data_IF_700702266869
#
_entry.id   IF_700702266869
#
_cell.length_a   1.000
_cell.length_b   1.000
_cell.length_c   1.000
_cell.angle_alpha   90.00
_cell.angle_beta   90.00
_cell.angle_gamma   90.00
#
_symmetry.space_group_name_H-M   'P 1'
#
loop_
_entity.id
_entity.type
_entity.pdbx_description
1 polymer ?
#
# COMPACT_ATOMS: atom_id res chain seq x y z
N UNK A 1 -4.78 -11.90 -11.33
CA UNK A 1 -5.89 -11.09 -11.65
C UNK A 1 -5.64 -10.56 -9.61
N UNK A 2 -5.89 -9.46 -9.60
CA UNK A 2 -5.99 -8.47 -8.31
C UNK A 2 -7.58 -8.62 -7.83
N UNK A 3 -8.04 -9.21 -7.03
CA UNK A 3 -8.98 -8.48 -6.29
C UNK A 3 -10.16 -7.54 -6.03
N UNK A 4 -9.92 -7.00 -6.74
CA UNK A 4 -10.56 -4.95 -6.56
C UNK A 4 -11.76 -5.20 -5.07
N UNK A 5 -12.16 -6.00 -4.76
CA UNK A 5 -12.99 -6.02 -3.09
C UNK A 5 -12.42 -6.20 -2.10
N UNK A 6 -11.10 -7.08 -2.43
CA UNK A 6 -10.22 -7.18 -0.96
C UNK A 6 -9.10 -5.89 -0.99
N UNK A 7 -8.89 -5.51 -2.07
CA UNK A 7 -7.77 -4.68 -2.54
C UNK A 7 -8.51 -2.86 -1.49
N UNK A 8 -9.76 -2.97 -1.84
CA UNK A 8 -10.52 -1.74 -1.08
C UNK A 8 -11.48 -2.24 -0.18
N UNK A 9 -11.25 -3.50 0.49
CA UNK A 9 -11.85 -3.68 2.18
C UNK A 9 -11.21 -2.89 3.24
N UNK A 10 -10.14 -2.53 2.88
CA UNK A 10 -9.62 -2.09 4.14
C UNK A 10 -8.23 -1.16 3.80
N UNK A 11 -7.63 -0.37 5.19
CA UNK A 11 -6.67 0.59 4.69
C UNK A 11 -5.00 -0.65 5.12
N UNK A 12 -4.21 -0.37 3.71
CA UNK A 12 -2.95 -1.30 4.37
C UNK A 12 -1.86 -0.52 4.55
N UNK A 13 -1.63 -1.15 5.47
CA UNK A 13 -0.27 -0.47 6.36
C UNK A 13 1.30 -0.91 5.82
N UNK A 14 2.13 -0.08 5.55
CA UNK A 14 3.50 -0.67 5.01
C UNK A 14 4.20 -1.34 6.35
N UNK A 15 4.50 -2.48 5.52
CA UNK A 15 5.47 -3.60 6.12
C UNK A 15 6.79 -3.54 6.17
N UNK A 16 7.36 -2.70 6.22
CA UNK A 16 9.04 -2.25 5.28
C UNK A 16 9.96 -4.07 6.14
N UNK A 17 9.41 -4.08 7.02
CA UNK A 17 10.43 -5.10 7.73
C UNK A 17 9.93 -6.68 6.50
N UNK A 18 9.28 -6.35 5.83
CA UNK A 18 8.68 -7.71 5.00
C UNK A 18 9.09 -7.45 2.99
N UNK A 19 9.46 -6.44 3.33
CA UNK A 19 10.10 -5.91 1.87
C UNK A 19 11.52 -6.85 1.03
N UNK A 20 11.18 -6.69 -0.23
CA UNK A 20 12.37 -7.65 -0.37
C UNK A 20 12.78 -7.09 -1.85
N UNK A 21 13.84 -6.79 -2.39
CA UNK A 21 14.05 -6.77 -3.75
C UNK A 21 13.29 -6.86 -4.95
N UNK A 22 12.91 -5.28 -4.68
CA UNK A 22 11.89 -4.59 -5.78
C UNK A 22 10.50 -4.69 -5.88
N UNK A 23 10.42 -5.08 -4.51
CA UNK A 23 8.88 -5.12 -3.99
C UNK A 23 8.48 -4.64 -2.68
N UNK A 24 7.52 -4.14 -2.34
CA UNK A 24 7.23 -3.69 -0.98
C UNK A 24 5.93 -4.19 -0.48
N UNK A 25 5.64 -4.54 1.06
CA UNK A 25 4.65 -5.73 1.59
C UNK A 25 3.71 -4.60 2.46
N UNK A 26 2.27 -4.58 2.34
CA UNK A 26 1.76 -3.99 2.94
C UNK A 26 0.75 -5.02 3.63
N UNK A 27 0.40 -4.73 5.07
CA UNK A 27 -0.42 -5.88 5.82
C UNK A 27 -1.90 -4.44 5.97
N UNK A 28 -3.26 -5.34 6.24
CA UNK A 28 -4.40 -4.47 6.93
C UNK A 28 -4.23 -4.21 8.16
N UNK A 29 -5.01 -3.14 8.38
CA UNK A 29 -4.71 -1.88 9.53
C UNK A 29 -4.77 -3.11 10.79
N UNK A 30 -5.93 -4.06 10.36
CA UNK A 30 -6.08 -4.65 11.61
C UNK A 30 -5.31 -5.89 11.79
N UNK A 31 -4.18 -5.78 11.19
CA UNK A 31 -3.23 -7.20 11.28
C UNK A 31 -2.08 -6.76 12.48
N UNK A 32 -1.60 -7.37 13.26
CA UNK A 32 -0.62 -7.27 14.36
C UNK A 32 0.59 -6.89 13.55
N UNK A 33 0.40 -5.74 13.58
CA UNK A 33 1.60 -4.72 13.02
C UNK A 33 2.82 -4.51 14.15
N UNK A 34 4.03 -4.60 13.56
CA UNK A 34 5.45 -4.26 15.18
C UNK A 34 5.38 -2.12 15.09
N UNK A 35 5.40 -1.87 16.33
CA UNK A 35 5.48 -0.89 16.54
C UNK A 35 6.58 -0.50 15.59
N UNK A 36 6.41 1.46 15.36
CA UNK A 36 6.83 1.52 14.70
C UNK A 36 7.83 2.99 15.02
N UNK A 37 8.82 3.20 15.26
CA UNK A 37 9.36 4.77 16.13
C UNK A 37 8.43 5.89 14.91
N UNK A 38 8.61 5.71 13.62
CA UNK A 38 7.69 6.46 12.61
C UNK A 38 6.77 6.12 12.12
N UNK A 39 5.59 6.94 11.90
CA UNK A 39 4.26 6.69 11.43
C UNK A 39 4.40 6.12 10.15
N UNK A 40 3.60 4.78 9.89
CA UNK A 40 4.19 3.59 8.87
C UNK A 40 3.62 4.41 7.55
N UNK A 41 3.77 4.29 6.46
CA UNK A 41 3.20 5.03 5.35
C UNK A 41 1.40 4.13 5.04
N UNK A 42 0.84 4.33 4.75
CA UNK A 42 -0.53 3.99 4.26
C UNK A 42 -1.58 3.86 3.21
N UNK A 43 -2.26 3.34 2.47
CA UNK A 43 -3.21 2.74 1.19
C UNK A 43 -4.19 2.68 1.49
N UNK A 44 -5.12 3.53 1.03
CA UNK A 44 -6.77 3.31 0.48
C UNK A 44 -6.83 3.25 -0.90
N UNK A 45 -7.09 2.33 -1.39
CA UNK A 45 -7.60 2.02 -3.14
C UNK A 45 -9.17 2.28 -2.94
N UNK A 46 -9.27 2.58 -3.98
CA UNK A 46 -11.10 3.24 -4.52
C UNK A 46 -11.00 2.38 -5.79
N UNK A 47 -12.14 1.91 -6.03
CA UNK A 47 -12.42 1.69 -7.27
C UNK A 47 -12.26 3.01 -8.57
N UNK A 48 -11.90 2.17 -9.69
CA UNK A 48 -12.00 3.22 -10.43
C UNK A 48 -10.14 3.84 -11.22
N UNK A 49 -9.33 3.13 -10.04
CA UNK A 49 -7.82 3.11 -10.51
C UNK A 49 -7.38 4.21 -9.40
N UNK A 50 -7.83 4.56 -8.59
CA UNK A 50 -7.00 5.64 -8.22
C UNK A 50 -6.59 5.17 -6.40
N UNK A 51 -5.70 5.51 -5.51
CA UNK A 51 -5.84 5.52 -4.26
C UNK A 51 -5.00 6.62 -3.18
N UNK A 52 -5.71 6.28 -2.37
CA UNK A 52 -4.92 7.84 -1.32
C UNK A 52 -3.72 7.06 -0.72
N UNK A 53 -2.75 7.40 -0.70
CA UNK A 53 -1.31 7.46 0.03
C UNK A 53 -0.75 8.54 0.84
N UNK A 54 -0.93 7.51 1.85
CA UNK A 54 -0.67 8.93 3.26
C UNK A 54 1.40 8.58 3.57
N UNK A 55 1.66 9.58 3.41
CA UNK A 55 3.44 9.32 3.58
C UNK A 55 3.71 10.41 5.17
N UNK A 56 4.83 9.71 5.69
CA UNK A 56 5.08 10.80 6.93
C UNK A 56 5.66 11.71 6.55
N UNK A 57 5.37 12.85 6.93
CA UNK A 57 6.07 14.57 7.28
C UNK A 57 7.06 14.68 8.51
N UNK A 58 7.87 15.47 7.81
CA UNK A 58 8.82 15.78 9.36
C UNK A 58 8.71 15.50 10.58
N UNK A 59 7.08 16.23 10.82
CA UNK A 59 6.72 16.27 12.02
C UNK A 59 6.26 14.82 12.29
N UNK A 60 6.05 14.34 11.91
CA UNK A 60 4.87 12.66 12.43
C UNK A 60 4.18 12.47 11.48
N UNK A 61 3.55 13.63 11.32
CA UNK A 61 2.02 13.47 10.20
C UNK A 61 2.07 13.04 8.91
N UNK A 62 0.67 12.25 8.81
CA UNK A 62 0.64 11.80 7.79
C UNK A 62 -0.23 12.51 6.71
N UNK A 63 0.53 12.68 5.14
CA UNK A 63 0.14 13.36 4.64
C UNK A 63 -0.83 12.84 3.65
N UNK A 64 -1.92 13.00 3.25
CA UNK A 64 -2.34 11.89 2.08
C UNK A 64 -2.10 12.66 0.55
N UNK A 65 -2.08 11.76 -0.48
CA UNK A 65 -1.93 12.29 -2.41
C UNK A 65 -2.59 11.24 -2.39
N UNK A 66 -2.97 11.73 -3.59
CA UNK A 66 -4.11 11.01 -3.90
C UNK A 66 -3.39 10.22 -5.59
N UNK A 67 -3.10 8.74 -6.02
CA UNK A 67 -2.54 8.74 -7.14
C UNK A 67 -2.94 7.27 -7.66
N UNK A 68 -2.47 7.27 -9.06
CA UNK A 68 -3.28 6.21 -9.66
C UNK A 68 -2.43 5.30 -9.30
N UNK A 69 -3.07 3.79 -9.59
CA UNK A 69 -2.92 2.30 -9.23
C UNK A 69 -3.19 1.34 -10.54
N UNK A 70 -2.62 0.07 -10.48
CA UNK A 70 -2.99 -0.83 -11.31
C UNK A 70 -2.36 -2.23 -11.40
N UNK A 71 -3.11 -3.11 -11.31
CA UNK A 71 -2.71 -4.41 -11.64
C UNK A 71 -1.89 -4.94 -12.06
N UNK A 72 -0.40 -4.86 -12.64
CA UNK A 72 0.23 -4.88 -13.49
C UNK A 72 2.11 -4.62 -13.06
N UNK A 73 2.58 -5.83 -13.34
CA UNK A 73 4.45 -5.27 -12.82
C UNK A 73 4.93 -3.99 -13.56
N UNK A 74 4.52 -3.71 -14.70
CA UNK A 74 5.06 -2.93 -15.05
C UNK A 74 4.22 -1.60 -15.87
N UNK A 75 4.40 -0.35 -16.49
CA UNK A 75 3.04 0.41 -16.69
C UNK A 75 3.39 1.92 -15.72
N UNK A 76 2.77 2.82 -16.32
CA UNK A 76 2.96 4.25 -15.93
C UNK A 76 2.33 4.43 -14.63
N UNK A 77 1.46 3.49 -14.09
CA UNK A 77 0.57 3.91 -12.38
C UNK A 77 1.84 4.27 -11.56
N UNK A 78 1.83 5.32 -10.59
CA UNK A 78 2.42 5.49 -9.59
C UNK A 78 2.33 4.08 -9.10
N UNK A 79 1.55 3.30 -8.52
CA UNK A 79 1.48 2.17 -7.36
C UNK A 79 0.72 1.22 -8.34
N UNK A 80 1.99 -0.31 -8.32
CA UNK A 80 1.74 -1.17 -9.38
C UNK A 80 1.79 -2.22 -8.34
N UNK A 81 0.51 -2.94 -8.57
CA UNK A 81 -0.19 -3.99 -7.50
C UNK A 81 0.02 -5.54 -7.81
N UNK A 82 1.07 -5.72 -7.81
CA UNK A 82 1.71 -7.14 -7.64
C UNK A 82 0.37 -8.75 -7.40
N UNK A 83 -0.03 -8.11 -6.06
CA UNK A 83 -0.75 -9.86 -5.53
C UNK A 83 -1.07 -8.95 -4.21
N UNK A 84 -2.44 -9.69 -3.79
CA UNK A 84 -3.15 -9.17 -2.73
C UNK A 84 -4.01 -10.48 -2.54
N UNK A 85 -4.13 -10.41 -0.94
CA UNK A 85 -4.80 -10.93 -0.21
C UNK A 85 -5.48 -10.38 0.98
N UNK A 86 -6.45 -11.13 1.50
CA UNK A 86 -7.10 -10.82 2.98
C UNK A 86 -5.66 -10.14 3.73
N UNK A 87 -4.91 -10.56 3.75
CA UNK A 87 -4.29 -10.56 4.80
C UNK A 87 -2.36 -9.92 4.31
N UNK A 88 -2.47 -9.47 2.90
CA UNK A 88 -1.08 -9.16 2.75
C UNK A 88 -1.29 -8.51 0.97
N UNK A 89 -0.77 -7.35 0.65
CA UNK A 89 -0.63 -6.67 -0.60
C UNK A 89 0.74 -6.68 -0.72
N UNK A 90 1.09 -6.90 -1.92
CA UNK A 90 2.64 -6.77 -2.57
C UNK A 90 2.66 -5.70 -3.68
N UNK A 91 3.90 -4.59 -3.75
CA UNK A 91 3.58 -3.72 -5.09
C UNK A 91 5.18 -3.34 -5.12
N UNK A 92 5.39 -3.38 -6.57
CA UNK A 92 6.34 -3.10 -6.87
C UNK A 92 6.89 -1.80 -6.38
N UNK A 93 8.56 -1.89 -5.59
CA UNK A 93 8.83 -0.74 -5.49
C UNK A 93 8.58 0.48 -6.36
N UNK A 94 8.33 1.86 -5.53
CA UNK A 94 8.42 2.68 -6.32
C UNK A 94 9.75 3.94 -6.58
#
# INVERSE_FOLDING_TARGET
MVNQNVLCSTTWVHCYEEDSAGNEVYRPITADIPLSRRPREQLDFQRGGTATLRVPSADDRLIPHTVRWQSAATGDAALRVLEVSAQRLVIASR
#
